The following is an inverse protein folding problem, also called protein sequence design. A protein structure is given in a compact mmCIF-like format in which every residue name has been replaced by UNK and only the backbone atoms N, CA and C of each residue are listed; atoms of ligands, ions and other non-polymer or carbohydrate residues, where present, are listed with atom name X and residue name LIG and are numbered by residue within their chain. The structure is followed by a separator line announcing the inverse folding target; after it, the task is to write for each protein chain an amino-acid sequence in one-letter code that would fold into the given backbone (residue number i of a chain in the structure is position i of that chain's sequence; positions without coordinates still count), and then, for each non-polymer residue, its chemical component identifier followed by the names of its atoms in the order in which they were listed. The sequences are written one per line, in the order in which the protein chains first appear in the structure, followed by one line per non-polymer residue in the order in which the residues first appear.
data_IF_696411265695
#
_entry.id   IF_696411265695
#
_cell.length_a   1.000
_cell.length_b   1.000
_cell.length_c   1.000
_cell.angle_alpha   90.00
_cell.angle_beta   90.00
_cell.angle_gamma   90.00
#
_symmetry.space_group_name_H-M   'P 1'
#
loop_
_entity.id
_entity.type
_entity.pdbx_description
1 polymer ?
#
# COMPACT_ATOMS: atom_id res chain seq x y z
N UNK A 1 15.27 11.97 5.97
CA UNK A 1 16.04 11.29 5.06
C UNK A 1 15.32 10.48 3.90
N UNK A 2 14.86 10.62 2.59
CA UNK A 2 14.14 10.05 1.92
C UNK A 2 14.20 8.26 1.78
N UNK A 3 13.79 7.21 1.76
CA UNK A 3 14.41 6.27 1.38
C UNK A 3 14.21 5.82 -0.56
N UNK A 4 14.93 5.25 -0.71
CA UNK A 4 15.34 5.44 -2.58
C UNK A 4 14.14 3.89 -2.03
N UNK A 5 13.42 4.01 -3.64
CA UNK A 5 12.04 2.89 -3.67
C UNK A 5 12.70 1.93 -3.79
N UNK A 6 13.98 1.08 -4.41
CA UNK A 6 14.18 -0.28 -4.45
C UNK A 6 14.83 -0.37 -2.77
N UNK A 7 15.46 0.04 -2.50
CA UNK A 7 15.54 0.28 -0.53
C UNK A 7 14.66 -0.41 0.07
N UNK A 8 13.17 0.81 -0.17
CA UNK A 8 12.12 0.71 0.28
C UNK A 8 11.35 -0.92 0.09
N UNK A 9 11.43 -1.07 -1.36
CA UNK A 9 10.73 -2.72 -1.95
C UNK A 9 11.23 -4.23 -0.92
N UNK A 10 12.93 -4.13 -1.37
CA UNK A 10 13.45 -4.84 -0.73
C UNK A 10 13.51 -4.97 0.78
N UNK A 11 13.54 -3.60 1.54
CA UNK A 11 13.77 -3.72 3.05
C UNK A 11 11.99 -4.50 3.71
N UNK A 12 10.94 -4.58 3.00
CA UNK A 12 9.44 -4.11 3.20
C UNK A 12 9.22 -5.54 2.44
N UNK A 13 9.76 -6.32 1.75
CA UNK A 13 9.07 -7.07 0.79
C UNK A 13 7.80 -7.20 -0.10
N UNK A 14 7.57 -5.60 -0.49
CA UNK A 14 6.18 -5.19 -1.10
C UNK A 14 6.09 -5.67 -2.42
N UNK A 15 6.73 -6.35 -2.88
CA UNK A 15 6.86 -6.88 -4.31
C UNK A 15 5.17 -7.84 -4.46
N UNK A 16 4.93 -8.22 -3.62
CA UNK A 16 3.36 -9.49 -3.72
C UNK A 16 2.54 -8.69 -2.73
N UNK A 17 3.02 -7.64 -1.69
CA UNK A 17 1.80 -7.19 -0.89
C UNK A 17 0.73 -6.26 -1.61
N UNK A 18 -0.53 -6.33 -1.10
CA UNK A 18 -1.80 -5.88 -0.87
C UNK A 18 -1.75 -4.59 0.03
N UNK A 19 -1.95 -3.53 -0.82
CA UNK A 19 -2.49 -2.04 0.02
C UNK A 19 -4.10 -2.05 0.38
N UNK A 20 -3.72 -2.14 1.84
CA UNK A 20 -4.89 -2.24 2.61
C UNK A 20 -5.64 -0.83 2.86
N UNK A 21 -5.32 -0.01 2.63
CA UNK A 21 -6.12 1.55 2.76
C UNK A 21 -5.18 3.27 2.13
N UNK A 22 -5.55 3.45 1.71
CA UNK A 22 -5.38 5.30 1.14
C UNK A 22 -5.46 6.33 2.24
N UNK A 23 -4.87 7.06 2.44
CA UNK A 23 -5.61 8.04 3.74
C UNK A 23 -4.89 9.05 3.46
N UNK A 24 -5.39 10.68 3.61
CA UNK A 24 -4.84 11.67 3.70
C UNK A 24 -3.95 11.70 4.70
N UNK A 25 -2.38 12.28 4.94
CA UNK A 25 -1.45 11.88 5.80
C UNK A 25 -1.26 14.11 5.76
N UNK A 26 -1.51 14.12 4.94
CA UNK A 26 -0.99 16.00 4.93
C UNK A 26 -1.64 16.38 3.36
N UNK A 27 -2.18 17.71 3.51
CA UNK A 27 -2.31 18.34 1.78
C UNK A 27 -0.93 18.00 0.96
N UNK A 28 0.28 18.05 1.45
CA UNK A 28 1.16 17.16 0.37
C UNK A 28 1.51 15.90 0.15
N UNK A 29 0.95 14.98 1.07
CA UNK A 29 1.51 13.65 1.69
C UNK A 29 0.30 12.42 1.58
N UNK A 30 0.64 11.44 1.24
CA UNK A 30 -0.58 10.64 1.16
C UNK A 30 -0.31 8.98 2.12
N UNK A 31 -0.74 8.33 2.88
CA UNK A 31 -0.28 7.55 3.61
C UNK A 31 -1.48 5.79 3.28
N UNK A 32 -0.15 5.37 2.94
CA UNK A 32 -0.67 3.90 1.98
C UNK A 32 -0.45 2.52 3.50
N UNK A 33 -1.04 2.14 3.71
CA UNK A 33 -1.29 0.82 4.37
C UNK A 33 -1.16 -0.47 3.78
N UNK A 34 0.14 -1.10 3.81
CA UNK A 34 0.45 -2.29 3.15
C UNK A 34 0.29 -3.47 4.31
N UNK A 35 -0.76 -4.43 3.62
CA UNK A 35 -0.40 -5.66 4.73
C UNK A 35 0.93 -6.58 4.46
N UNK A 36 1.41 -7.12 5.65
CA UNK A 36 2.65 -7.92 5.87
C UNK A 36 2.69 -9.08 5.97
N UNK A 37 1.38 -9.40 6.44
CA UNK A 37 1.32 -10.75 6.72
C UNK A 37 1.69 -11.83 5.70
N UNK A 38 2.53 -12.65 6.13
CA UNK A 38 3.03 -13.68 5.02
C UNK A 38 3.26 -15.12 5.90
N UNK A 39 2.69 -16.27 5.15
CA UNK A 39 2.89 -17.67 6.13
C UNK A 39 4.65 -18.19 5.73
N UNK A 40 5.27 -17.45 4.80
CA UNK A 40 6.45 -17.66 4.87
C UNK A 40 7.44 -17.04 5.33
N UNK A 41 7.00 -15.89 6.37
CA UNK A 41 7.55 -14.81 7.07
C UNK A 41 7.55 -15.31 8.92
N UNK A 42 8.66 -16.13 9.44
CA UNK A 42 8.60 -16.26 10.74
C UNK A 42 8.55 -15.10 11.57
N UNK A 43 8.40 -14.17 11.43
CA UNK A 43 8.36 -12.82 12.21
C UNK A 43 6.63 -12.32 12.39
N UNK A 44 6.36 -12.86 10.78
CA UNK A 44 5.21 -12.09 10.71
C UNK A 44 4.01 -12.97 10.03
N UNK A 45 3.88 -14.29 10.92
CA UNK A 45 3.05 -15.25 10.41
C UNK A 45 1.82 -15.40 11.70
N UNK A 46 1.38 -14.64 12.44
CA UNK A 46 0.62 -15.04 13.23
C UNK A 46 -0.81 -14.45 13.09
N UNK A 47 -1.79 -15.33 12.71
CA UNK A 47 -2.88 -15.32 12.13
C UNK A 47 -3.96 -14.43 13.12
N UNK A 48 -3.44 -14.35 14.87
CA UNK A 48 -4.20 -13.57 15.94
C UNK A 48 -3.81 -12.11 15.52
N UNK A 49 -2.66 -11.80 14.37
CA UNK A 49 -2.53 -10.27 14.69
C UNK A 49 -2.41 -10.09 12.46
N UNK A 50 -2.54 -8.51 13.03
CA UNK A 50 -2.27 -7.74 11.91
C UNK A 50 -0.93 -7.02 12.14
N UNK A 51 0.10 -7.51 10.42
CA UNK A 51 1.08 -6.93 10.84
C UNK A 51 1.02 -5.54 9.55
N UNK A 52 1.23 -4.39 9.78
CA UNK A 52 0.77 -3.33 8.82
C UNK A 52 2.17 -2.60 8.89
N UNK A 53 2.35 -2.18 7.54
CA UNK A 53 3.51 -0.98 7.05
C UNK A 53 2.55 0.52 7.08
N UNK A 54 2.94 1.60 7.55
CA UNK A 54 2.32 2.33 7.31
C UNK A 54 3.58 3.15 6.89
N UNK A 55 3.00 3.97 5.78
CA UNK A 55 3.87 4.31 4.34
C UNK A 55 3.61 5.48 3.85
N UNK A 56 4.20 6.57 4.57
CA UNK A 56 4.02 8.08 3.65
C UNK A 56 4.70 8.54 2.81
N UNK A 57 3.96 8.62 1.72
CA UNK A 57 4.34 9.13 0.60
C UNK A 57 4.15 10.65 0.12
N UNK A 58 4.90 10.95 -0.69
CA UNK A 58 5.02 12.68 -1.10
C UNK A 58 3.56 12.93 -2.36
N UNK A 59 2.41 13.40 -2.52
CA UNK A 59 1.53 13.58 -3.17
C UNK A 59 1.87 13.48 -4.68
N UNK A 60 3.46 14.27 -4.80
CA UNK A 60 3.67 14.76 -5.91
C UNK A 60 4.28 13.51 -6.82
N UNK A 61 4.63 12.67 -6.11
CA UNK A 61 5.09 10.98 -6.57
C UNK A 61 4.06 10.07 -6.38
N UNK A 62 2.79 10.21 -6.54
CA UNK A 62 1.96 9.73 -7.39
C UNK A 62 1.17 9.91 -8.18
N UNK A 63 1.10 9.05 -9.12
CA UNK A 63 0.49 9.38 -10.42
C UNK A 63 -0.73 8.52 -10.32
N UNK A 64 -2.01 8.67 -10.80
CA UNK A 64 -2.86 7.83 -11.26
C UNK A 64 -2.75 7.42 -12.73
N UNK A 65 -2.57 6.50 -13.23
CA UNK A 65 -2.55 5.86 -14.41
C UNK A 65 -4.01 6.03 -15.14
N UNK A 66 -4.55 5.02 -14.71
CA UNK A 66 -5.82 4.68 -15.13
C UNK A 66 -6.64 4.70 -13.87
N UNK A 67 -8.10 4.97 -14.23
CA UNK A 67 -9.36 4.88 -13.01
C UNK A 67 -9.57 6.01 -11.90
N UNK A 68 -10.43 6.16 -11.14
CA UNK A 68 -10.83 7.29 -9.98
C UNK A 68 -9.59 6.63 -8.69
N UNK A 69 -8.76 7.72 -8.11
CA UNK A 69 -8.37 6.84 -7.11
C UNK A 69 -9.28 7.73 -5.79
N UNK A 70 -9.66 6.81 -4.79
CA UNK A 70 -10.29 7.01 -4.11
C UNK A 70 -9.67 7.21 -2.77
N UNK A 71 -10.10 7.95 -1.45
CA UNK A 71 -8.96 8.10 -0.29
C UNK A 71 -10.26 7.31 0.56
N UNK A 72 -10.08 6.12 0.91
CA UNK A 72 -10.68 5.84 2.19
C UNK A 72 -10.09 5.49 3.34
N UNK A 73 -11.07 5.14 4.20
CA UNK A 73 -10.59 4.62 5.76
C UNK A 73 -11.56 3.55 5.97
N UNK A 74 -11.08 2.37 6.80
CA UNK A 74 -10.63 1.25 5.83
C UNK A 74 -11.69 0.28 5.29
N UNK A 75 -11.63 -0.77 4.54
CA UNK A 75 -12.34 -1.55 3.75
C UNK A 75 -11.85 -1.57 2.32
N UNK A 76 -11.18 -0.86 1.63
CA UNK A 76 -10.40 -1.25 0.26
C UNK A 76 -9.83 -2.17 0.56
N UNK A 77 -10.21 -3.44 -0.91
CA UNK A 77 -8.62 -4.50 -0.83
C UNK A 77 -8.13 -4.12 -2.29
N UNK A 78 -6.88 -3.58 -2.21
CA UNK A 78 -6.00 -3.08 -2.87
C UNK A 78 -5.42 -4.17 -3.22
N UNK A 79 -5.00 -5.02 -4.70
CA UNK A 79 -3.85 -5.96 -4.87
C UNK A 79 -2.12 -5.20 -5.83
N UNK A 80 -1.42 -5.15 -5.48
CA UNK A 80 -0.70 -4.76 -6.23
C UNK A 80 -0.69 -5.54 -7.23
N UNK A 81 -0.89 -5.25 -8.44
CA UNK A 81 -0.46 -5.74 -10.03
C UNK A 81 0.38 -6.15 -10.87
N UNK A 82 1.54 -5.24 -10.60
CA UNK A 82 3.09 -5.21 -11.73
C UNK A 82 4.07 -4.49 -11.15
N UNK A 83 4.91 -5.07 -10.62
CA UNK A 83 6.31 -4.76 -10.38
C UNK A 83 7.19 -4.06 -12.09
N UNK A 84 6.64 -2.46 -11.90
CA UNK A 84 7.82 -2.70 -13.22
C UNK A 84 9.29 -2.44 -13.01
N UNK A 85 10.06 -3.32 -13.06
CA UNK A 85 11.35 -3.19 -12.71
C UNK A 85 11.91 -2.95 -13.69
N UNK A 86 11.76 -1.91 -14.43
CA UNK A 86 12.19 -1.10 -15.65
C UNK A 86 12.75 0.33 -14.94
N UNK A 87 12.44 0.40 -13.38
CA UNK A 87 13.30 1.46 -12.99
C UNK A 87 13.16 2.76 -12.98
N UNK A 88 12.43 3.19 -11.42
CA UNK A 88 12.11 3.84 -10.67
C UNK A 88 10.82 4.15 -10.16
N UNK A 89 9.90 3.25 -10.99
CA UNK A 89 8.49 3.13 -9.69
C UNK A 89 7.74 1.82 -9.46
N UNK A 90 7.07 1.84 -8.63
CA UNK A 90 6.33 1.07 -8.17
C UNK A 90 4.93 1.15 -8.82
N UNK A 91 4.20 0.30 -9.47
CA UNK A 91 3.04 0.34 -10.11
C UNK A 91 1.93 -0.62 -9.17
N UNK A 92 1.31 0.35 -9.09
CA UNK A 92 0.09 -0.91 -7.87
C UNK A 92 -1.43 -0.45 -8.34
N UNK A 93 -2.04 -2.08 -8.25
CA UNK A 93 -3.48 -1.67 -8.84
C UNK A 93 -4.24 -1.91 -7.64
N UNK A 94 -5.55 -1.24 -7.65
CA UNK A 94 -6.44 -1.27 -6.63
C UNK A 94 -7.70 -1.74 -6.95
N UNK A 95 -8.48 -2.73 -6.46
CA UNK A 95 -9.97 -3.07 -6.52
C UNK A 95 -10.17 -2.07 -5.33
N UNK A 96 -11.28 -1.54 -6.08
CA UNK A 96 -12.10 -0.69 -4.77
C UNK A 96 -13.23 -1.55 -4.90
N UNK A 97 -13.88 -2.34 -3.56
CA UNK A 97 -15.40 -2.56 -3.49
C UNK A 97 -16.21 -1.59 -2.59
N UNK A 98 -16.77 -1.09 -3.65
CA UNK A 98 -17.72 -0.60 -2.92
C UNK A 98 -19.62 -1.40 -2.62
N UNK A 99 -19.28 -1.94 -0.48
CA UNK A 99 -20.22 -2.28 -0.35
C UNK A 99 -21.60 -2.16 -0.41
N UNK A 100 -22.10 -0.31 -0.64
CA UNK A 100 -23.31 0.02 -0.96
C UNK A 100 -24.15 -0.59 -2.48
N UNK A 101 -23.69 -0.58 -3.84
CA UNK A 101 -23.56 -1.55 -4.41
C UNK A 101 -23.08 -2.73 -5.28
N UNK A 102 -22.39 -3.41 -4.57
CA UNK A 102 -21.93 -4.62 -5.35
C UNK A 102 -20.69 -3.87 -6.80
N UNK A 103 -19.96 -2.94 -6.97
CA UNK A 103 -19.76 -2.56 -8.40
C UNK A 103 -18.66 -2.38 -7.63
N UNK A 104 -17.61 -3.06 -8.57
CA UNK A 104 -16.04 -3.19 -8.53
C UNK A 104 -15.13 -2.16 -9.42
N UNK A 105 -15.05 -0.84 -8.51
CA UNK A 105 -13.63 -0.06 -9.68
C UNK A 105 -12.38 -0.34 -9.37
N UNK A 106 -11.87 0.14 -10.43
CA UNK A 106 -10.20 0.29 -10.35
C UNK A 106 -9.30 0.96 -11.10
N UNK A 107 -8.31 0.41 -10.16
CA UNK A 107 -7.12 1.89 -10.78
C UNK A 107 -5.93 1.43 -10.39
N UNK A 108 -4.76 1.60 -11.48
CA UNK A 108 -3.64 1.76 -11.45
C UNK A 108 -3.05 3.02 -11.19
N UNK A 109 -2.06 2.81 -9.91
CA UNK A 109 -1.11 3.66 -9.53
C UNK A 109 0.07 3.78 -9.66
N UNK A 110 0.92 5.00 -10.01
CA UNK A 110 2.49 5.18 -10.15
C UNK A 110 3.35 5.64 -9.05
N UNK A 111 3.90 4.77 -8.18
CA UNK A 111 4.55 5.55 -7.04
C UNK A 111 6.30 5.73 -7.53
N UNK A 112 6.79 7.13 -7.47
CA UNK A 112 7.90 7.61 -8.25
C UNK A 112 9.04 8.00 -7.71
N UNK A 113 8.60 7.35 -5.88
CA UNK A 113 10.00 7.55 -5.46
C UNK A 113 9.70 6.58 -4.00
N UNK A 114 10.91 6.09 -3.08
CA UNK A 114 10.60 5.88 -1.79
C UNK A 114 9.62 6.97 -1.23
N UNK A 115 9.64 6.05 0.24
CA UNK A 115 8.81 6.82 1.69
C UNK A 115 9.43 8.26 2.23
N UNK A 116 9.10 8.45 2.84
CA UNK A 116 9.00 9.57 3.22
C UNK A 116 9.37 9.44 4.95
N UNK A 117 8.27 8.41 5.27
CA UNK A 117 8.29 7.91 6.60
C UNK A 117 7.65 6.37 6.16
N UNK A 118 8.32 5.61 7.21
CA UNK A 118 7.60 4.01 7.62
C UNK A 118 7.53 3.85 9.20
N UNK A 119 6.23 3.44 9.59
CA UNK A 119 5.96 2.50 10.58
C UNK A 119 5.26 1.34 10.34
N UNK A 120 5.98 0.34 10.99
CA UNK A 120 5.29 -0.91 11.21
C UNK A 120 4.52 -0.99 12.70
N UNK A 121 3.24 -1.71 12.59
CA UNK A 121 2.10 -1.58 13.36
C UNK A 121 1.85 -3.04 13.58
N UNK A 122 1.93 -3.36 14.53
CA UNK A 122 1.40 -5.24 15.05
C UNK A 122 0.30 -4.77 15.64
N UNK A 123 -1.14 -5.20 15.53
CA UNK A 123 -2.22 -5.35 16.35
C UNK A 123 -2.74 -6.32 16.87
N UNK A 124 -3.12 -6.94 17.72
CA UNK A 124 -3.54 -8.00 17.85
C UNK A 124 -5.28 -8.19 17.08
N UNK A 125 -6.04 -9.22 16.70
CA UNK A 125 -7.14 -8.73 15.60
C UNK A 125 -8.04 -9.09 16.88
N UNK A 126 -8.97 -8.19 17.40
CA UNK A 126 -10.33 -8.54 17.55
C UNK A 126 -11.42 -9.14 16.95
N UNK A 127 -10.99 -10.91 17.86
CA UNK A 127 -11.91 -11.53 17.32
C UNK A 127 -13.86 -11.14 17.96
#
# INVERSE_FOLDING_TARGET
MMMHLDDFLEKYDLYDKAVLSIAEASQDSVLLSFDLYSEDDPDRNDYGKEYLLLVTIPRSQIKVITGPLFISEPECYGQVLEDSSEGKALFIGIEWSRYSNNYYEWSKLQIGSGALDTKEVIVERKQ
#
